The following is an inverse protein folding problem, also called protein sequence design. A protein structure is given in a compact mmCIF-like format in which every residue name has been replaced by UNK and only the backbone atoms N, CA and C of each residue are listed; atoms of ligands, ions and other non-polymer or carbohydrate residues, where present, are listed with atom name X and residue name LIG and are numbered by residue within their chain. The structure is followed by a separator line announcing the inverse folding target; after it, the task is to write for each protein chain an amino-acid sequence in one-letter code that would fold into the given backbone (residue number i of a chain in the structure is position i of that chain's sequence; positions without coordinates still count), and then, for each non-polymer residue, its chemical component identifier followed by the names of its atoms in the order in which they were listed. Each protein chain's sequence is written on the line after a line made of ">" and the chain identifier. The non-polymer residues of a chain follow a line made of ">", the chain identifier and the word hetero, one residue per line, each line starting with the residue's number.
data_IF_107491137215
#
_entry.id   IF_107491137215
#
_cell.length_a   1.000
_cell.length_b   1.000
_cell.length_c   1.000
_cell.angle_alpha   90.00
_cell.angle_beta   90.00
_cell.angle_gamma   90.00
#
_symmetry.space_group_name_H-M   'P 1'
#
loop_
_entity.id
_entity.type
_entity.pdbx_description
1 polymer ?
#
# COMPACT_ATOMS: atom_id res chain seq x y z
N UNK A 1 6.94 0.80 23.35
CA UNK A 1 5.67 1.38 22.08
C UNK A 1 4.25 0.14 22.71
N UNK A 2 4.58 -0.79 22.65
CA UNK A 2 2.99 -1.72 23.04
C UNK A 2 2.36 -0.76 24.08
N UNK A 3 3.21 -0.97 25.31
CA UNK A 3 2.71 -0.22 26.59
C UNK A 3 2.02 0.97 25.91
N UNK A 4 2.31 1.75 25.26
CA UNK A 4 1.87 3.29 25.14
C UNK A 4 0.57 3.29 24.53
N UNK A 5 0.47 1.96 23.27
CA UNK A 5 -0.88 1.69 22.79
C UNK A 5 -1.60 1.36 23.59
N UNK A 6 -1.60 0.67 25.29
CA UNK A 6 -2.30 0.31 25.71
C UNK A 6 -2.72 -1.28 26.01
N UNK A 7 -1.64 -1.76 24.99
CA UNK A 7 -1.83 -3.43 24.43
C UNK A 7 -0.57 -4.36 25.52
N UNK A 8 -1.42 -4.35 26.50
CA UNK A 8 0.01 -4.57 28.13
C UNK A 8 -0.16 -6.46 27.88
N UNK A 9 -1.12 -7.21 27.25
CA UNK A 9 -0.90 -8.71 26.96
C UNK A 9 0.33 -9.02 26.05
N UNK A 10 0.25 -7.77 24.83
CA UNK A 10 1.53 -7.99 24.02
C UNK A 10 2.79 -7.38 24.03
N UNK A 11 2.51 -6.34 25.22
CA UNK A 11 3.88 -6.11 26.00
C UNK A 11 4.68 -6.99 26.92
N UNK A 12 3.80 -7.67 27.65
CA UNK A 12 3.95 -8.80 28.37
C UNK A 12 4.16 -9.79 27.69
N UNK A 13 4.53 -10.13 26.70
CA UNK A 13 4.71 -11.60 25.56
C UNK A 13 6.27 -10.88 25.14
N UNK A 14 6.78 -9.81 24.76
CA UNK A 14 7.19 -9.11 24.28
C UNK A 14 8.60 -9.34 25.52
N UNK A 15 7.94 -8.53 26.72
CA UNK A 15 9.28 -8.91 27.99
C UNK A 15 9.46 -10.36 28.24
N UNK A 16 8.54 -11.08 27.87
CA UNK A 16 8.85 -12.67 28.52
C UNK A 16 10.26 -12.97 27.15
N UNK A 17 10.07 -12.45 26.10
CA UNK A 17 11.05 -12.47 25.29
C UNK A 17 12.17 -12.26 25.67
N UNK A 18 12.51 -11.30 25.64
CA UNK A 18 13.18 -10.25 26.29
C UNK A 18 14.39 -11.23 27.51
N UNK A 19 13.32 -11.71 28.48
CA UNK A 19 14.01 -12.23 29.28
C UNK A 19 14.27 -13.83 28.73
N UNK A 20 14.01 -14.53 28.14
CA UNK A 20 13.97 -15.88 27.40
C UNK A 20 15.17 -15.92 26.77
N UNK A 21 15.15 -14.42 25.82
CA UNK A 21 16.50 -14.71 25.10
C UNK A 21 17.72 -14.00 25.92
N UNK A 22 17.31 -13.37 27.32
CA UNK A 22 18.73 -13.19 27.74
C UNK A 22 19.54 -14.14 28.77
N UNK A 23 18.23 -15.14 29.57
CA UNK A 23 18.49 -15.95 30.08
C UNK A 23 18.98 -17.23 29.23
N UNK A 24 18.35 -17.63 28.18
CA UNK A 24 18.76 -19.00 27.34
C UNK A 24 19.53 -18.40 26.21
N UNK A 25 19.32 -17.46 25.83
CA UNK A 25 19.86 -17.31 24.50
C UNK A 25 21.00 -16.06 24.23
N UNK A 26 22.05 -16.52 25.14
CA UNK A 26 23.29 -16.04 25.58
C UNK A 26 22.88 -14.58 25.42
N UNK A 27 22.26 -13.83 26.06
CA UNK A 27 22.57 -12.13 26.48
C UNK A 27 21.56 -12.01 25.09
N UNK A 28 20.93 -12.69 24.25
CA UNK A 28 20.00 -12.25 23.26
C UNK A 28 20.80 -12.28 21.83
N UNK A 29 22.04 -13.02 21.79
CA UNK A 29 22.31 -13.79 20.58
C UNK A 29 22.06 -14.58 19.63
N UNK A 30 20.98 -15.45 19.99
CA UNK A 30 20.08 -16.57 19.97
C UNK A 30 18.82 -16.24 20.67
N UNK A 31 17.58 -16.60 19.44
CA UNK A 31 16.28 -15.96 19.57
C UNK A 31 15.91 -17.63 19.94
N UNK A 32 16.29 -18.00 21.14
CA UNK A 32 15.15 -18.75 22.13
C UNK A 32 13.79 -19.06 22.48
N UNK A 33 13.32 -17.72 22.40
CA UNK A 33 11.83 -17.56 22.80
C UNK A 33 10.92 -18.45 21.45
N UNK A 34 11.01 -18.32 20.52
CA UNK A 34 10.28 -19.25 19.94
C UNK A 34 10.29 -20.67 20.30
N UNK A 35 11.44 -21.64 21.04
CA UNK A 35 11.08 -22.47 21.45
C UNK A 35 10.40 -22.89 22.66
N UNK A 36 9.60 -21.93 23.34
CA UNK A 36 9.37 -21.78 24.69
C UNK A 36 7.87 -21.32 24.38
N UNK A 37 6.91 -21.17 22.65
CA UNK A 37 5.81 -20.80 22.68
C UNK A 37 5.86 -19.57 22.31
N UNK A 38 6.50 -18.48 22.48
CA UNK A 38 6.63 -17.08 22.88
C UNK A 38 6.50 -16.40 21.52
N UNK A 39 5.55 -15.76 20.61
CA UNK A 39 5.66 -15.22 19.53
C UNK A 39 6.23 -13.95 19.49
N UNK A 40 6.33 -13.34 18.40
CA UNK A 40 7.08 -11.74 17.89
C UNK A 40 5.80 -10.95 18.03
N UNK A 41 6.01 -9.58 18.83
CA UNK A 41 4.88 -8.73 18.13
C UNK A 41 5.55 -7.69 17.82
N UNK A 42 5.60 -7.31 16.71
CA UNK A 42 6.33 -6.09 16.32
C UNK A 42 5.08 -4.52 16.64
N UNK A 43 6.49 -3.46 17.29
CA UNK A 43 5.58 -2.49 17.39
C UNK A 43 6.39 -1.09 17.50
N UNK A 44 6.35 -0.32 16.53
CA UNK A 44 7.35 1.14 16.15
C UNK A 44 6.38 2.51 16.72
N UNK A 45 6.99 3.65 17.30
CA UNK A 45 6.79 4.54 17.39
C UNK A 45 6.32 5.41 16.25
N UNK A 46 6.02 5.17 15.10
CA UNK A 46 5.08 5.66 14.09
C UNK A 46 3.74 4.86 13.68
N UNK A 47 3.79 3.65 14.35
CA UNK A 47 2.56 2.96 14.52
C UNK A 47 1.94 3.95 15.54
N UNK A 48 2.67 3.60 16.72
CA UNK A 48 1.72 4.56 18.18
C UNK A 48 1.32 5.65 17.82
N UNK A 49 2.32 6.28 16.93
CA UNK A 49 1.61 7.89 16.93
C UNK A 49 0.15 7.74 16.06
N UNK A 50 0.04 6.51 14.77
CA UNK A 50 -1.06 5.90 14.04
C UNK A 50 -2.43 5.82 14.57
N UNK A 51 -2.01 5.03 15.40
CA UNK A 51 -3.02 4.43 16.80
C UNK A 51 -3.49 5.86 17.33
N UNK A 52 -2.30 6.63 17.88
CA UNK A 52 -3.63 7.98 18.25
C UNK A 52 -4.04 9.09 17.70
N UNK A 53 -3.50 8.67 16.17
CA UNK A 53 -5.04 9.95 15.49
C UNK A 53 -3.74 10.82 14.54
N UNK A 54 -2.46 10.53 14.51
CA UNK A 54 -1.48 10.97 13.64
C UNK A 54 -1.69 10.45 12.08
N UNK A 55 -2.09 11.00 11.35
CA UNK A 55 -2.03 11.05 9.41
C UNK A 55 -0.54 10.77 9.46
N UNK A 56 -0.58 9.65 8.01
CA UNK A 56 1.00 9.03 7.76
C UNK A 56 1.91 10.57 7.21
N UNK A 57 1.55 11.67 6.71
CA UNK A 57 2.04 12.95 5.85
C UNK A 57 2.03 12.28 4.25
N UNK A 58 3.12 13.05 3.90
CA UNK A 58 3.89 12.58 2.65
C UNK A 58 4.67 11.11 2.11
N UNK A 59 4.39 10.27 1.49
CA UNK A 59 5.12 9.51 1.13
C UNK A 59 6.42 9.74 0.87
N UNK A 60 7.86 8.81 1.10
CA UNK A 60 9.12 9.58 1.09
C UNK A 60 9.76 7.82 0.32
N UNK A 61 10.38 7.77 -0.38
CA UNK A 61 11.39 6.74 -0.89
C UNK A 61 13.02 7.71 -1.21
N UNK A 62 13.67 7.07 -0.38
CA UNK A 62 15.08 7.61 0.25
C UNK A 62 16.08 6.45 0.05
N UNK A 63 17.37 6.88 -1.17
CA UNK A 63 18.17 6.04 -1.26
C UNK A 63 19.07 5.15 0.14
N UNK A 64 18.60 3.64 0.14
CA UNK A 64 19.12 3.16 1.54
C UNK A 64 18.72 3.18 2.53
N UNK A 65 17.02 3.36 2.49
CA UNK A 65 16.17 3.36 3.35
C UNK A 65 15.05 2.71 2.63
N UNK A 66 13.90 1.67 3.84
CA UNK A 66 13.16 1.36 3.24
C UNK A 66 11.51 2.74 2.68
N UNK A 67 11.09 1.82 2.02
CA UNK A 67 9.62 3.16 1.93
C UNK A 67 9.00 3.75 3.06
N UNK A 68 8.91 4.70 3.44
CA UNK A 68 8.34 5.61 4.81
C UNK A 68 7.51 6.28 4.39
N UNK A 69 7.17 7.27 5.66
CA UNK A 69 6.18 8.58 5.61
C UNK A 69 6.74 9.49 7.05
N UNK A 70 6.50 10.81 6.43
CA UNK A 70 7.17 11.77 7.35
C UNK A 70 7.02 11.38 8.65
N UNK A 71 5.51 10.13 9.45
CA UNK A 71 5.02 9.80 10.41
C UNK A 71 6.00 8.71 10.88
N UNK A 72 6.28 8.02 9.83
CA UNK A 72 6.83 6.90 10.19
C UNK A 72 8.74 7.14 10.58
N UNK A 73 9.34 8.56 9.44
CA UNK A 73 10.62 8.57 9.86
C UNK A 73 10.41 9.24 11.19
N UNK A 74 9.52 10.28 11.45
CA UNK A 74 9.69 10.95 12.99
C UNK A 74 9.73 9.82 14.25
N UNK A 75 8.82 8.17 13.84
CA UNK A 75 8.69 7.46 14.63
C UNK A 75 10.29 6.85 14.61
N UNK A 76 10.74 6.47 13.54
CA UNK A 76 12.44 5.84 13.43
C UNK A 76 13.06 6.51 13.99
N UNK A 77 13.06 8.05 14.41
CA UNK A 77 14.16 9.13 15.12
C UNK A 77 13.71 8.74 16.49
N UNK A 78 12.59 8.87 17.39
CA UNK A 78 12.44 8.74 18.72
C UNK A 78 12.41 6.89 18.71
N UNK A 79 12.67 5.71 17.59
CA UNK A 79 12.55 4.83 18.30
C UNK A 79 14.09 4.22 18.24
N UNK A 80 15.11 4.86 17.22
CA UNK A 80 16.45 5.43 17.35
C UNK A 80 16.77 5.85 18.89
N UNK A 81 16.18 6.79 19.57
CA UNK A 81 16.96 7.44 20.29
C UNK A 81 16.86 6.61 21.44
N UNK A 82 15.45 5.69 22.11
CA UNK A 82 15.14 4.64 22.78
C UNK A 82 16.20 3.56 22.86
N UNK A 83 16.34 2.84 21.80
CA UNK A 83 17.41 1.89 21.30
C UNK A 83 18.46 2.04 22.48
N UNK A 84 18.66 1.39 23.28
CA UNK A 84 20.24 1.02 24.18
C UNK A 84 21.07 0.97 23.16
N UNK A 85 21.34 0.42 22.29
CA UNK A 85 22.44 0.11 20.86
C UNK A 85 23.15 1.22 20.49
N UNK A 86 21.98 2.56 20.13
CA UNK A 86 22.48 4.04 19.79
C UNK A 86 23.23 4.32 20.66
N UNK A 87 23.25 4.10 21.63
CA UNK A 87 24.07 4.78 23.25
C UNK A 87 25.72 3.80 22.87
N UNK A 88 25.45 2.61 22.71
CA UNK A 88 26.38 1.76 22.92
C UNK A 88 27.26 1.53 21.50
N UNK A 89 27.06 1.56 20.11
CA UNK A 89 27.63 1.03 19.45
C UNK A 89 28.18 2.65 18.70
N UNK A 90 28.81 3.31 18.30
CA UNK A 90 29.13 4.45 17.57
C UNK A 90 28.64 4.25 16.10
N UNK A 91 27.52 5.95 15.93
CA UNK A 91 26.80 5.95 14.81
C UNK A 91 27.57 5.88 13.48
N UNK A 92 28.39 5.36 13.04
CA UNK A 92 29.22 5.46 12.00
C UNK A 92 29.12 3.51 11.54
N UNK A 93 29.67 2.71 13.11
CA UNK A 93 29.16 1.36 12.71
C UNK A 93 27.71 1.05 12.67
N UNK A 94 27.10 1.72 13.51
CA UNK A 94 25.76 1.22 13.16
C UNK A 94 25.55 1.41 12.05
N UNK A 95 25.03 2.82 11.32
CA UNK A 95 24.85 3.25 10.01
C UNK A 95 25.50 2.45 8.89
N UNK A 96 26.86 1.99 8.97
CA UNK A 96 27.63 1.28 8.40
C UNK A 96 27.17 -0.23 7.92
N UNK A 97 26.95 -0.95 9.22
CA UNK A 97 26.96 -1.92 9.36
C UNK A 97 25.17 -2.40 8.70
N UNK A 98 24.10 -1.50 9.14
CA UNK A 98 22.75 -1.32 8.64
C UNK A 98 22.80 -0.97 7.27
N UNK A 99 23.94 -0.12 6.07
CA UNK A 99 23.50 0.30 4.76
C UNK A 99 24.11 -1.18 4.01
N UNK A 100 25.50 -1.74 4.77
CA UNK A 100 25.63 -3.23 4.31
C UNK A 100 24.55 -3.92 4.05
N UNK A 101 23.77 -4.39 5.72
CA UNK A 101 22.93 -5.31 5.55
C UNK A 101 21.83 -4.85 4.41
N UNK A 102 21.17 -3.94 4.19
CA UNK A 102 20.41 -3.31 3.00
C UNK A 102 20.63 -3.85 1.68
N UNK A 103 21.91 -3.13 1.60
CA UNK A 103 22.79 -3.92 0.31
C UNK A 103 22.46 -5.53 0.12
N UNK A 104 22.97 -6.20 0.63
CA UNK A 104 23.12 -7.44 1.39
C UNK A 104 21.57 -7.94 1.05
N UNK A 105 20.15 -7.55 1.58
CA UNK A 105 19.42 -7.62 1.61
C UNK A 105 18.22 -7.63 0.08
N UNK A 106 18.94 -6.35 -0.68
CA UNK A 106 18.28 -6.11 -2.04
C UNK A 106 19.05 -7.09 -2.93
N UNK A 107 20.63 -7.42 -2.80
CA UNK A 107 21.06 -8.15 -3.44
C UNK A 107 20.53 -9.68 -3.59
N UNK A 108 19.94 -10.46 -2.11
CA UNK A 108 19.51 -11.71 -1.99
C UNK A 108 18.47 -11.80 -2.42
N UNK A 109 17.10 -10.93 -2.54
CA UNK A 109 15.86 -10.68 -3.03
C UNK A 109 15.60 -10.16 -4.53
N UNK A 110 16.90 -10.11 -5.27
CA UNK A 110 16.68 -9.70 -6.74
C UNK A 110 15.76 -10.35 -7.00
N UNK A 111 15.85 -11.21 -7.74
CA UNK A 111 14.84 -11.81 -8.50
C UNK A 111 13.38 -12.06 -8.32
N UNK A 112 13.43 -11.59 -6.64
CA UNK A 112 11.85 -11.05 -6.33
C UNK A 112 11.47 -9.60 -6.86
N UNK A 113 12.39 -9.01 -6.86
CA UNK A 113 12.16 -7.34 -7.58
C UNK A 113 12.28 -7.97 -9.03
N UNK A 114 12.62 -8.68 -9.71
CA UNK A 114 12.82 -9.01 -11.29
C UNK A 114 11.35 -9.19 -11.57
N UNK A 115 10.71 -10.24 -11.18
CA UNK A 115 9.65 -11.22 -11.41
C UNK A 115 8.38 -9.77 -11.18
N UNK A 116 8.72 -8.90 -10.07
CA UNK A 116 8.00 -7.75 -9.69
C UNK A 116 7.74 -6.69 -10.85
N UNK A 117 9.02 -6.20 -11.20
CA UNK A 117 8.99 -5.66 -12.38
C UNK A 117 8.74 -5.88 -13.54
N UNK A 118 8.87 -6.92 -14.24
CA UNK A 118 8.24 -7.82 -15.21
C UNK A 118 6.37 -7.87 -14.95
N UNK A 119 6.07 -7.61 -14.18
CA UNK A 119 4.29 -7.97 -14.01
C UNK A 119 4.03 -6.51 -13.77
N UNK A 120 4.76 -5.23 -13.40
CA UNK A 120 4.20 -4.48 -13.31
C UNK A 120 4.64 -3.32 -14.46
N UNK A 121 3.66 -2.25 -14.46
CA UNK A 121 4.16 -1.05 -15.30
C UNK A 121 4.62 0.00 -14.88
N UNK A 122 3.81 -0.04 -13.37
CA UNK A 122 4.41 1.18 -12.54
C UNK A 122 5.03 0.76 -11.16
N UNK A 123 6.17 0.01 -11.33
CA UNK A 123 6.80 -0.41 -10.02
C UNK A 123 6.51 0.29 -8.83
N UNK A 124 6.70 2.12 -8.91
CA UNK A 124 6.91 2.74 -7.52
C UNK A 124 5.08 3.11 -7.70
N UNK A 125 4.56 3.15 -8.04
CA UNK A 125 3.11 3.02 -7.87
C UNK A 125 2.66 2.07 -7.32
N UNK A 126 3.18 0.77 -7.18
CA UNK A 126 2.80 -1.17 -6.70
C UNK A 126 3.59 -0.99 -5.38
N UNK A 127 4.98 -0.42 -4.97
CA UNK A 127 5.46 -0.21 -3.52
C UNK A 127 5.02 0.56 -3.16
N UNK A 128 4.58 1.70 -3.28
CA UNK A 128 3.54 2.77 -2.56
C UNK A 128 2.88 2.15 -1.87
N UNK A 129 1.80 1.99 -2.95
CA UNK A 129 0.48 1.02 -2.62
C UNK A 129 0.60 0.00 -1.30
N UNK A 130 1.74 -0.91 -1.86
CA UNK A 130 1.49 -1.83 -0.71
C UNK A 130 1.95 -2.02 0.60
N UNK A 131 3.04 -0.67 0.52
CA UNK A 131 3.50 -0.33 1.61
C UNK A 131 2.62 0.12 2.74
N UNK A 132 1.60 1.97 1.82
CA UNK A 132 0.61 2.15 2.58
C UNK A 132 -0.69 1.19 3.15
N UNK A 133 -1.00 0.29 2.08
CA UNK A 133 -1.83 -0.80 2.47
C UNK A 133 -0.81 -1.51 4.30
N UNK A 134 0.02 -1.90 4.03
CA UNK A 134 0.29 -2.76 4.95
C UNK A 134 0.26 -1.72 6.50
N UNK A 135 0.94 -0.57 6.22
CA UNK A 135 1.00 0.34 6.96
C UNK A 135 -0.18 0.53 8.07
N UNK A 136 -1.68 0.95 7.26
CA UNK A 136 -2.96 0.79 7.29
C UNK A 136 -3.29 -0.45 8.13
N UNK A 137 -2.78 -1.36 7.82
CA UNK A 137 -2.96 -2.44 8.41
C UNK A 137 -2.47 -3.07 9.82
N UNK A 138 -1.45 -1.92 10.28
CA UNK A 138 -0.71 -2.62 11.41
C UNK A 138 -1.20 -1.81 12.17
N UNK A 139 -1.68 -0.09 12.08
CA UNK A 139 -2.23 0.52 12.72
C UNK A 139 -3.81 0.09 13.14
N UNK A 140 -4.92 -0.81 12.49
CA UNK A 140 -6.01 -1.01 12.31
C UNK A 140 -5.85 -2.28 13.80
N UNK A 141 -4.86 -3.11 13.26
CA UNK A 141 -4.65 -4.13 14.37
C UNK A 141 -4.01 -3.67 15.37
N UNK A 142 -3.41 -2.21 15.45
CA UNK A 142 -2.96 -1.70 16.81
C UNK A 142 -4.01 -1.28 17.26
N UNK A 143 -4.79 -0.66 16.69
CA UNK A 143 -6.00 0.17 17.30
C UNK A 143 -7.18 -1.12 18.07
N UNK A 144 -7.27 -1.96 16.66
CA UNK A 144 -8.02 -3.20 17.75
C UNK A 144 -7.77 -4.08 18.94
N UNK A 145 -6.19 -4.30 19.00
CA UNK A 145 -5.91 -4.76 20.26
C UNK A 145 -5.92 -3.76 21.28
N UNK A 146 -5.80 -2.22 21.38
CA UNK A 146 -5.67 -1.27 22.58
C UNK A 146 -6.54 -1.32 23.08
N UNK A 147 -6.25 -1.33 24.51
CA UNK A 147 -7.50 -0.56 25.40
C UNK A 147 -8.46 0.62 24.65
N UNK A 148 -7.87 1.50 24.01
CA UNK A 148 -8.78 2.63 23.29
C UNK A 148 -9.95 2.18 22.61
N UNK A 149 -9.29 0.85 21.92
CA UNK A 149 -10.26 0.62 20.39
C UNK A 149 -11.38 -0.10 21.40
N UNK A 150 -11.45 -1.05 22.31
CA UNK A 150 -12.49 -1.55 23.22
C UNK A 150 -13.40 -0.59 23.94
N UNK A 151 -12.87 0.50 24.24
CA UNK A 151 -13.96 1.65 24.98
C UNK A 151 -14.44 2.33 24.24
N UNK A 152 -14.03 2.59 22.48
CA UNK A 152 -15.11 3.24 21.67
C UNK A 152 -16.13 2.33 21.09
N UNK A 153 -15.78 1.11 20.89
CA UNK A 153 -17.04 -0.39 20.56
C UNK A 153 -17.98 -0.02 21.82
N UNK A 154 -17.74 0.06 22.98
CA UNK A 154 -19.02 0.20 23.53
C UNK A 154 -19.79 1.77 24.05
N UNK A 155 -19.06 2.58 22.88
CA UNK A 155 -19.87 3.84 23.73
C UNK A 155 -20.42 3.70 22.21
N UNK A 156 -20.26 3.46 21.25
CA UNK A 156 -20.86 3.76 19.70
C UNK A 156 -21.68 2.28 19.47
N UNK A 157 -22.98 2.43 20.46
CA UNK A 157 -23.72 1.33 20.30
C UNK A 157 -24.39 1.06 18.88
N UNK A 158 -23.76 0.12 17.97
CA UNK A 158 -24.19 -0.19 16.72
C UNK A 158 -23.32 -1.04 15.76
N UNK A 159 -23.74 -2.37 15.20
CA UNK A 159 -23.13 -2.85 14.14
C UNK A 159 -21.61 -3.30 14.83
N UNK A 160 -21.90 -4.53 14.58
CA UNK A 160 -21.17 -5.59 14.81
C UNK A 160 -20.19 -6.23 13.44
N UNK A 161 -18.90 -5.48 13.67
CA UNK A 161 -18.29 -6.19 12.85
C UNK A 161 -17.58 -7.29 13.43
N UNK A 162 -17.31 -8.53 12.48
CA UNK A 162 -16.94 -9.44 13.63
C UNK A 162 -15.02 -9.39 13.53
N UNK A 163 -14.60 -9.67 14.55
CA UNK A 163 -13.31 -9.60 14.53
C UNK A 163 -11.86 -10.22 13.60
N UNK A 164 -11.48 -9.13 12.71
CA UNK A 164 -10.71 -10.04 11.72
C UNK A 164 -9.96 -11.40 11.90
N UNK A 165 -9.80 -12.09 11.32
CA UNK A 165 -9.34 -13.46 11.76
C UNK A 165 -7.85 -12.94 11.55
N UNK A 166 -7.26 -13.07 12.87
CA UNK A 166 -5.59 -13.19 13.22
C UNK A 166 -4.78 -14.21 12.46
N UNK A 167 -5.11 -15.09 11.53
CA UNK A 167 -4.39 -15.84 11.09
C UNK A 167 -3.88 -15.75 9.85
N UNK A 168 -4.23 -14.37 9.21
CA UNK A 168 -3.51 -13.73 8.00
C UNK A 168 -1.88 -13.35 8.00
N UNK A 169 -1.30 -13.89 7.73
CA UNK A 169 0.34 -13.61 6.94
C UNK A 169 -0.02 -12.45 6.73
N UNK A 170 1.06 -11.00 7.38
CA UNK A 170 0.64 -10.07 6.50
C UNK A 170 0.59 -10.54 5.06
N UNK A 171 0.01 -9.89 4.31
CA UNK A 171 0.05 -10.24 2.56
C UNK A 171 1.86 -9.91 2.48
N UNK A 172 2.09 -11.22 2.01
CA UNK A 172 3.44 -11.00 0.71
C UNK A 172 2.87 -9.88 -0.36
N UNK A 173 3.41 -8.87 -0.45
CA UNK A 173 3.19 -7.68 -1.51
C UNK A 173 2.47 -8.69 -2.63
N UNK A 174 0.81 -8.54 -2.17
CA UNK A 174 0.31 -9.25 -3.33
C UNK A 174 1.21 -9.31 -4.61
N UNK A 175 1.30 -10.80 -5.41
CA UNK A 175 1.90 -10.39 -6.90
C UNK A 175 0.89 -9.49 -7.86
N UNK A 176 0.98 -8.17 -7.94
CA UNK A 176 0.74 -7.19 -8.66
C UNK A 176 -0.81 -7.61 -9.26
N UNK A 177 -1.99 -7.02 -9.39
CA UNK A 177 -3.10 -7.30 -9.86
C UNK A 177 -2.60 -7.21 -11.91
N UNK A 178 -2.89 -8.36 -12.59
CA UNK A 178 -2.28 -8.33 -13.76
C UNK A 178 -2.60 -7.25 -14.07
N UNK A 179 -2.30 -5.64 -14.69
CA UNK A 179 -2.28 -5.07 -15.51
C UNK A 179 -1.36 -4.50 -16.13
N UNK A 180 -1.83 -4.76 -17.45
CA UNK A 180 -1.54 -4.47 -18.95
C UNK A 180 -1.51 -3.19 -18.91
N UNK A 181 -1.28 -2.04 -19.90
CA UNK A 181 -0.34 -1.09 -20.02
C UNK A 181 -0.06 -0.28 -21.12
N UNK A 182 -0.15 0.81 -21.52
CA UNK A 182 0.70 1.29 -22.61
C UNK A 182 1.29 2.93 -22.22
N UNK A 183 2.47 3.16 -22.82
CA UNK A 183 3.21 4.07 -23.09
C UNK A 183 3.30 5.04 -22.41
N UNK A 184 4.93 5.83 -22.19
CA UNK A 184 5.47 6.94 -21.63
C UNK A 184 4.91 7.95 -22.78
N UNK A 185 4.82 9.57 -22.59
CA UNK A 185 5.16 10.72 -23.24
C UNK A 185 4.10 11.77 -22.71
N UNK A 186 4.22 13.13 -22.22
CA UNK A 186 5.55 13.87 -22.53
C UNK A 186 5.27 14.74 -21.48
N UNK A 187 6.17 15.72 -20.76
CA UNK A 187 6.31 16.56 -20.54
C UNK A 187 5.68 18.05 -20.93
N UNK A 188 5.00 19.08 -19.82
CA UNK A 188 4.51 20.30 -20.61
C UNK A 188 4.37 20.95 -19.38
N UNK A 189 4.81 22.30 -19.27
CA UNK A 189 4.80 23.43 -18.21
C UNK A 189 3.14 23.88 -18.09
N UNK A 190 3.17 24.79 -16.78
CA UNK A 190 1.50 26.24 -16.92
C UNK A 190 1.63 26.31 -15.56
N UNK A 191 1.44 26.89 -14.71
CA UNK A 191 0.94 27.61 -13.36
C UNK A 191 -0.42 28.39 -14.38
N UNK A 192 -1.01 28.06 -13.85
CA UNK A 192 -2.53 28.51 -13.84
C UNK A 192 -3.63 28.02 -12.52
N UNK A 193 -3.32 28.99 -11.40
CA UNK A 193 -4.73 28.57 -10.52
C UNK A 193 -6.33 28.53 -11.67
N UNK A 194 -6.88 27.21 -12.07
CA UNK A 194 -7.66 27.57 -12.87
C UNK A 194 -8.97 26.40 -11.86
N UNK A 195 -10.15 26.45 -11.27
CA UNK A 195 -11.40 26.41 -10.66
C UNK A 195 -11.40 24.49 -11.53
N UNK A 196 -11.22 23.73 -10.70
CA UNK A 196 -11.13 22.11 -10.87
C UNK A 196 -12.77 22.03 -10.48
N UNK A 197 -13.05 21.93 -12.02
CA UNK A 197 -14.66 21.87 -12.18
C UNK A 197 -14.76 19.81 -12.39
N UNK A 198 -15.45 19.38 -11.94
CA UNK A 198 -15.77 18.01 -11.22
C UNK A 198 -15.68 17.15 -12.32
N UNK A 199 -14.63 17.02 -13.59
CA UNK A 199 -14.68 16.31 -14.54
C UNK A 199 -13.68 14.77 -13.96
N UNK A 200 -13.83 13.86 -14.50
CA UNK A 200 -13.07 12.66 -14.25
C UNK A 200 -12.58 11.87 -15.45
N UNK A 201 -11.69 11.52 -15.76
CA UNK A 201 -11.48 10.66 -17.19
C UNK A 201 -11.68 9.61 -17.57
N UNK A 202 -12.29 8.99 -18.11
CA UNK A 202 -12.53 7.96 -19.31
C UNK A 202 -10.95 7.36 -19.83
N UNK A 203 -10.56 6.17 -19.81
CA UNK A 203 -9.60 5.29 -20.56
C UNK A 203 -10.49 3.80 -21.09
N UNK A 204 -10.51 4.39 -22.48
CA UNK A 204 -11.45 2.54 -22.84
C UNK A 204 -10.45 1.90 -23.51
N UNK A 205 -9.95 0.81 -23.21
CA UNK A 205 -8.87 -0.54 -24.25
C UNK A 205 -9.48 -1.68 -24.14
N UNK A 206 -10.42 -1.54 -25.87
CA UNK A 206 -10.63 -2.80 -26.60
C UNK A 206 -10.17 -3.28 -27.76
N UNK A 207 -10.23 -4.60 -27.32
CA UNK A 207 -9.56 -5.48 -28.52
C UNK A 207 -10.98 -5.89 -29.20
N UNK A 208 -10.74 -5.56 -30.69
CA UNK A 208 -9.83 -5.62 -31.76
C UNK A 208 -9.57 -3.54 -31.46
N UNK A 209 -8.50 -3.38 -32.34
CA UNK A 209 -8.38 -1.41 -31.90
C UNK A 209 -9.65 -0.68 -32.98
N UNK A 210 -10.00 -1.12 -33.76
CA UNK A 210 -10.81 -0.85 -34.70
C UNK A 210 -12.47 -0.44 -34.53
N UNK A 211 -12.60 -1.37 -33.04
CA UNK A 211 -13.45 -0.95 -32.13
C UNK A 211 -14.47 0.22 -31.93
N UNK A 212 -15.80 0.76 -32.49
CA UNK A 212 -16.15 2.01 -32.05
C UNK A 212 -16.27 2.01 -30.56
N UNK A 213 -16.63 3.21 -30.00
CA UNK A 213 -16.75 3.64 -28.68
C UNK A 213 -17.60 4.34 -28.50
N UNK A 214 -18.82 4.42 -27.92
CA UNK A 214 -20.24 4.88 -27.92
C UNK A 214 -20.06 5.33 -25.94
N UNK A 215 -19.83 6.62 -26.00
CA UNK A 215 -20.37 7.08 -24.48
C UNK A 215 -21.44 7.77 -24.29
N UNK A 216 -22.45 7.41 -23.83
CA UNK A 216 -23.96 8.22 -23.39
C UNK A 216 -24.42 8.32 -24.85
N UNK A 217 -24.30 6.85 -25.76
CA UNK A 217 -25.14 7.52 -27.24
C UNK A 217 -23.71 8.58 -27.65
N UNK A 218 -23.10 8.78 -27.50
CA UNK A 218 -21.93 10.01 -28.54
C UNK A 218 -21.00 9.46 -28.94
N UNK A 219 -20.65 9.14 -30.31
CA UNK A 219 -19.13 8.53 -30.54
C UNK A 219 -18.47 8.96 -30.35
N UNK A 220 -17.41 8.44 -29.76
CA UNK A 220 -15.52 8.82 -29.49
C UNK A 220 -14.67 8.48 -30.36
N UNK A 221 -15.13 7.53 -31.14
CA UNK A 221 -13.98 6.94 -32.31
C UNK A 221 -13.69 5.92 -31.64
N UNK A 222 -12.39 5.20 -32.56
CA UNK A 222 -12.38 3.71 -32.48
C UNK A 222 -11.45 3.81 -31.03
N UNK A 223 -11.28 2.38 -30.66
CA UNK A 223 -10.75 2.12 -29.58
C UNK A 223 -9.34 2.40 -29.46
N UNK A 224 -8.56 2.42 -30.88
CA UNK A 224 -7.29 2.36 -31.16
C UNK A 224 -6.77 4.29 -30.95
N UNK A 225 -7.83 4.93 -31.46
CA UNK A 225 -7.38 6.58 -31.00
C UNK A 225 -7.78 6.99 -29.61
N UNK A 226 -8.55 6.30 -28.90
CA UNK A 226 -9.17 6.22 -27.36
C UNK A 226 -7.88 5.74 -26.45
N UNK A 227 -7.44 5.03 -26.62
CA UNK A 227 -6.25 4.30 -25.65
C UNK A 227 -4.95 5.72 -25.97
N UNK A 228 -4.43 6.78 -26.73
CA UNK A 228 -3.80 7.82 -26.87
C UNK A 228 -4.41 9.13 -26.10
N UNK A 229 -5.24 8.62 -25.44
CA UNK A 229 -6.38 10.26 -25.43
C UNK A 229 -7.13 9.80 -24.05
N UNK A 230 -6.89 10.38 -23.18
CA UNK A 230 -7.93 10.90 -22.25
C UNK A 230 -9.15 11.14 -22.31
N UNK A 231 -10.64 10.84 -22.42
CA UNK A 231 -12.16 11.24 -22.36
C UNK A 231 -12.24 12.21 -20.89
N UNK A 232 -12.36 13.31 -21.03
CA UNK A 232 -12.99 13.97 -20.07
C UNK A 232 -14.65 13.46 -20.17
N UNK A 233 -15.20 13.12 -18.62
CA UNK A 233 -16.45 12.52 -18.31
C UNK A 233 -16.74 13.68 -17.16
N UNK A 234 -18.12 13.66 -16.85
CA UNK A 234 -19.08 14.89 -16.06
C UNK A 234 -18.87 13.70 -14.74
N UNK A 235 -18.58 13.83 -13.35
CA UNK A 235 -19.27 13.01 -12.66
C UNK A 235 -20.78 12.33 -12.74
N UNK A 236 -20.52 11.26 -12.36
CA UNK A 236 -21.98 10.54 -12.64
C UNK A 236 -21.86 8.79 -12.80
N UNK A 237 -23.62 8.44 -13.26
CA UNK A 237 -23.00 7.10 -14.25
C UNK A 237 -23.27 7.41 -15.70
N UNK A 238 -22.30 6.36 -16.20
CA UNK A 238 -22.15 6.50 -17.42
C UNK A 238 -22.52 5.51 -18.09
N UNK A 239 -22.54 5.56 -19.46
CA UNK A 239 -22.92 4.02 -20.46
C UNK A 239 -21.44 3.78 -21.35
N UNK A 240 -20.70 3.44 -21.43
CA UNK A 240 -19.95 2.90 -23.05
C UNK A 240 -20.72 1.57 -23.40
N UNK A 241 -20.54 1.54 -25.01
CA UNK A 241 -20.92 0.76 -25.50
C UNK A 241 -19.89 0.96 -27.13
N UNK A 242 -19.29 -0.33 -27.00
CA UNK A 242 -18.23 -1.04 -27.41
C UNK A 242 -18.82 -1.95 -28.88
N UNK A 243 -18.72 -1.96 -30.27
CA UNK A 243 -18.55 -2.74 -31.45
C UNK A 243 -17.80 -2.54 -32.35
N UNK A 244 -17.81 -4.09 -33.13
CA UNK A 244 -16.61 -4.32 -33.64
C UNK A 244 -17.10 -4.82 -34.69
N UNK A 245 -17.08 -5.05 -36.13
CA UNK A 245 -17.71 -5.57 -37.49
C UNK A 245 -16.69 -7.21 -37.21
N UNK A 246 -17.77 -8.51 -37.01
CA UNK A 246 -17.69 -9.59 -36.80
C UNK A 246 -17.50 -9.89 -35.32
N UNK A 247 -17.87 -9.11 -34.16
CA UNK A 247 -17.55 -9.20 -33.63
C UNK A 247 -18.89 -9.04 -32.26
N UNK A 248 -19.38 -9.85 -31.27
CA UNK A 248 -20.69 -9.35 -30.37
C UNK A 248 -20.11 -8.31 -29.71
N UNK A 249 -21.21 -7.01 -29.45
CA UNK A 249 -21.31 -5.99 -29.23
C UNK A 249 -21.19 -6.35 -27.83
N UNK A 250 -20.94 -5.17 -26.84
CA UNK A 250 -20.20 -5.14 -25.31
C UNK A 250 -20.98 -3.96 -25.20
N UNK A 251 -21.30 -3.89 -23.82
CA UNK A 251 -21.77 -2.31 -22.95
C UNK A 251 -21.73 -2.56 -21.48
N UNK A 252 -20.93 -1.71 -20.91
CA UNK A 252 -20.51 -1.32 -19.62
C UNK A 252 -21.07 -0.47 -19.11
N UNK A 253 -21.29 -0.11 -18.14
CA UNK A 253 -21.97 0.77 -16.91
C UNK A 253 -20.56 1.09 -15.87
N UNK A 254 -20.57 2.19 -15.67
CA UNK A 254 -19.37 2.58 -14.87
C UNK A 254 -19.79 4.12 -14.19
N UNK A 255 -19.18 4.57 -13.07
CA UNK A 255 -19.21 5.78 -12.53
C UNK A 255 -18.02 6.80 -12.19
N UNK A 256 -18.54 7.20 -12.73
CA UNK A 256 -17.54 8.73 -13.35
C UNK A 256 -17.20 9.16 -11.88
N UNK A 257 -15.76 9.17 -11.30
CA UNK A 257 -15.25 9.85 -9.71
C UNK A 257 -13.97 10.90 -10.10
N UNK A 258 -14.39 12.21 -9.38
CA UNK A 258 -13.15 12.78 -9.97
C UNK A 258 -11.99 12.89 -9.11
N UNK A 259 -12.03 11.83 -7.92
CA UNK A 259 -10.80 11.08 -7.11
C UNK A 259 -10.34 9.82 -7.98
N UNK A 260 -10.39 9.32 -8.89
CA UNK A 260 -10.25 7.83 -9.22
C UNK A 260 -10.55 8.12 -11.45
N UNK A 261 -9.90 7.80 -12.02
CA UNK A 261 -10.12 7.60 -13.42
C UNK A 261 -11.03 6.22 -13.95
N UNK A 262 -11.86 6.66 -14.35
CA UNK A 262 -12.96 5.50 -15.01
C UNK A 262 -12.19 4.45 -16.02
N UNK A 263 -12.31 3.12 -15.88
CA UNK A 263 -11.37 3.24 -17.01
C UNK A 263 -12.15 1.42 -17.47
N UNK A 264 -12.93 1.67 -18.64
CA UNK A 264 -13.42 0.06 -19.38
C UNK A 264 -12.71 -0.68 -19.82
N UNK A 265 -12.54 -1.83 -19.70
CA UNK A 265 -11.20 -3.06 -20.31
C UNK A 265 -12.16 -4.03 -21.24
N UNK A 266 -12.56 -3.82 -22.51
CA UNK A 266 -13.38 -4.82 -22.86
C UNK A 266 -12.64 -5.77 -24.41
N UNK A 267 -12.67 -7.28 -24.61
CA UNK A 267 -11.84 -8.32 -25.21
C UNK A 267 -13.41 -8.37 -25.82
N UNK A 268 -13.72 -7.88 -27.16
CA UNK A 268 -14.86 -8.30 -27.93
C UNK A 268 -14.84 -9.79 -28.18
N UNK A 269 -15.80 -10.77 -28.37
CA UNK A 269 -15.72 -11.97 -28.71
C UNK A 269 -16.33 -12.16 -29.86
N UNK A 270 -15.55 -12.84 -31.21
CA UNK A 270 -16.03 -12.86 -32.45
C UNK A 270 -17.41 -13.44 -32.45
N UNK A 271 -17.91 -13.04 -33.80
CA UNK A 271 -19.47 -13.64 -34.03
C UNK A 271 -19.34 -15.28 -34.28
#
# INVERSE_FOLDING_TARGET
>A
NLSVQGRFNDSGQELGRFVINTMFGLGGLIDAAPSFGVGKVAADTGQTLGVLGAGPGPYLMLPLFEPLTVRDAVGQVFDSVMDPTSWLVPFEIGFSSSAVRRVNDRALSLELYENVEETVFDLYGAVRNGYLQRRRALIREGRAKSRWGHRKATESGSDGADPPDVGARPPVPAAPPEQVTPGAAASGHGGGRLEADEESFLIVDATPSEAQVVLDGQALGSAGELLARAVAVARGQHTVEIAAKGFRPSVARFVADPSFPARVRVALAPE
#
